data_IF_871759073693
#
_entry.id   IF_871759073693
#
_cell.length_a   1.000
_cell.length_b   1.000
_cell.length_c   1.000
_cell.angle_alpha   90.00
_cell.angle_beta   90.00
_cell.angle_gamma   90.00
#
_symmetry.space_group_name_H-M   'P 1'
#
loop_
_entity.id
_entity.type
_entity.pdbx_description
1 polymer ?
#
# COMPACT_ATOMS: atom_id res chain seq x y z
N UNK A 1 24.95 16.08 -12.32
CA UNK A 1 24.32 14.73 -12.46
C UNK A 1 22.57 14.60 -12.37
N UNK A 2 21.70 14.45 -12.94
CA UNK A 2 20.11 14.11 -12.71
C UNK A 2 20.05 12.59 -12.74
N UNK A 3 20.10 12.17 -11.56
CA UNK A 3 19.31 10.61 -11.03
C UNK A 3 17.58 11.10 -9.96
N UNK A 4 17.25 9.83 -10.03
CA UNK A 4 15.75 9.65 -9.68
C UNK A 4 15.92 9.03 -8.88
N UNK A 5 16.07 8.64 -7.76
CA UNK A 5 15.44 7.24 -6.94
C UNK A 5 14.05 7.75 -5.93
N UNK A 6 13.30 7.09 -6.67
CA UNK A 6 11.97 7.11 -5.92
C UNK A 6 11.17 5.91 -5.08
N UNK A 7 10.68 5.22 -4.05
CA UNK A 7 10.26 4.43 -4.00
C UNK A 7 8.64 4.82 -3.07
N UNK A 8 7.60 4.16 -3.90
CA UNK A 8 6.19 4.82 -3.72
C UNK A 8 5.06 3.47 -3.52
N UNK A 9 4.94 2.84 -2.21
CA UNK A 9 4.38 2.16 -1.95
C UNK A 9 3.06 2.64 -1.08
N UNK A 10 2.24 1.24 -1.39
CA UNK A 10 0.95 1.57 -0.79
C UNK A 10 0.84 -0.18 -0.19
N UNK A 11 0.84 -0.25 1.21
CA UNK A 11 0.60 -1.46 1.73
C UNK A 11 0.03 -1.35 3.50
N UNK A 12 0.28 -2.93 3.99
CA UNK A 12 -0.20 -3.18 5.34
C UNK A 12 1.21 -3.21 6.49
N UNK A 13 1.29 -2.38 7.65
CA UNK A 13 2.07 -2.87 8.21
C UNK A 13 2.09 -3.87 9.12
N UNK A 14 3.79 -4.33 8.94
CA UNK A 14 3.22 -5.87 9.28
C UNK A 14 3.51 -6.47 10.75
N UNK A 15 4.15 -5.54 11.72
CA UNK A 15 4.19 -5.39 12.84
C UNK A 15 4.38 -4.01 13.38
N UNK A 16 3.97 -3.96 14.86
CA UNK A 16 4.03 -2.61 15.16
C UNK A 16 5.74 -1.82 15.24
N UNK A 17 5.57 -0.17 14.80
CA UNK A 17 6.61 0.45 14.64
C UNK A 17 7.84 0.10 16.06
N UNK A 18 9.07 -0.22 15.45
CA UNK A 18 10.10 -0.11 16.79
C UNK A 18 10.59 1.51 16.34
N UNK A 19 10.44 2.09 17.58
CA UNK A 19 10.96 3.40 17.64
C UNK A 19 12.29 2.88 18.79
N UNK A 20 13.09 4.00 17.69
CA UNK A 20 14.39 4.03 18.90
C UNK A 20 14.95 5.46 18.70
N UNK A 21 15.58 5.45 19.80
CA UNK A 21 16.02 7.24 20.04
C UNK A 21 17.99 6.89 20.17
N UNK A 22 18.68 7.91 19.88
CA UNK A 22 19.94 7.96 19.53
C UNK A 22 20.44 8.91 20.48
N UNK A 23 21.66 8.44 21.03
CA UNK A 23 22.43 9.41 21.92
C UNK A 23 22.42 11.18 21.38
N UNK A 24 22.96 11.08 20.60
CA UNK A 24 22.97 12.25 19.80
C UNK A 24 21.94 13.11 19.74
N UNK A 25 20.49 12.99 20.47
CA UNK A 25 19.28 12.95 20.22
C UNK A 25 17.90 13.03 19.09
N UNK A 26 18.58 12.37 18.29
CA UNK A 26 17.54 11.76 16.57
C UNK A 26 16.85 10.79 17.20
N UNK A 27 15.61 10.60 16.71
CA UNK A 27 14.71 9.17 16.67
C UNK A 27 14.99 8.28 15.01
N UNK A 28 14.31 7.36 15.49
CA UNK A 28 14.52 6.63 14.32
C UNK A 28 13.36 5.73 14.39
N UNK A 29 12.22 5.49 13.13
CA UNK A 29 11.67 4.13 13.31
C UNK A 29 11.62 3.15 12.42
N UNK A 30 11.26 1.66 12.71
CA UNK A 30 11.66 0.95 11.65
C UNK A 30 10.56 0.05 11.56
N UNK A 31 9.64 -0.37 10.59
CA UNK A 31 8.88 -1.45 10.44
C UNK A 31 9.45 -2.16 9.09
N UNK A 32 8.12 -3.09 9.00
CA UNK A 32 7.82 -3.79 7.49
C UNK A 32 6.36 -3.59 6.94
N UNK A 33 6.20 -3.30 5.68
CA UNK A 33 5.65 -3.08 4.88
C UNK A 33 4.73 -4.41 3.95
N UNK A 34 3.75 -5.18 3.93
CA UNK A 34 3.68 -5.67 2.98
C UNK A 34 2.66 -5.62 1.94
N UNK A 35 3.21 -6.23 0.54
CA UNK A 35 1.98 -5.39 -0.72
C UNK A 35 1.95 -6.59 -1.34
N UNK A 36 0.87 -7.53 -2.11
CA UNK A 36 0.27 -8.09 -2.11
C UNK A 36 -0.70 -8.20 -3.96
N UNK A 37 0.17 -8.96 -4.75
CA UNK A 37 -0.38 -9.26 -6.79
C UNK A 37 -0.76 -10.19 -6.54
N UNK A 38 -2.30 -10.56 -7.36
CA UNK A 38 -2.60 -11.73 -7.45
C UNK A 38 -3.11 -11.75 -8.85
N UNK A 39 -2.83 -12.96 -9.90
CA UNK A 39 -2.82 -13.32 -10.75
C UNK A 39 -3.57 -14.37 -11.15
N UNK A 40 -4.12 -14.63 -11.89
CA UNK A 40 -4.61 -16.01 -12.65
C UNK A 40 -3.33 -16.54 -13.74
N UNK A 41 -2.93 -17.89 -12.81
CA UNK A 41 -1.82 -18.94 -13.63
C UNK A 41 -2.71 -19.22 -14.88
N UNK A 42 -1.90 -18.84 -16.16
CA UNK A 42 -2.55 -19.41 -17.43
C UNK A 42 -2.50 -20.65 -18.05
N UNK A 43 -1.52 -21.57 -17.13
CA UNK A 43 -1.41 -23.11 -17.07
C UNK A 43 -2.79 -23.86 -16.72
N UNK A 44 -2.69 -23.28 -15.30
CA UNK A 44 -3.93 -24.03 -14.69
C UNK A 44 -4.93 -23.44 -14.40
N UNK A 45 -5.12 -22.17 -14.89
CA UNK A 45 -6.65 -21.63 -14.52
C UNK A 45 -6.66 -20.85 -12.75
N UNK A 46 -5.42 -21.15 -12.02
CA UNK A 46 -5.74 -20.97 -10.56
C UNK A 46 -5.35 -19.73 -10.25
N UNK A 47 -6.08 -19.07 -9.62
CA UNK A 47 -6.05 -17.64 -8.80
C UNK A 47 -4.42 -17.89 -7.89
N UNK A 48 -3.56 -17.55 -8.34
CA UNK A 48 -2.38 -17.09 -6.95
C UNK A 48 -2.20 -15.46 -6.52
N UNK A 49 -1.14 -15.73 -5.02
CA UNK A 49 -1.33 -14.18 -4.67
C UNK A 49 0.45 -14.49 -4.28
N UNK A 50 1.05 -13.41 -4.80
CA UNK A 50 2.69 -13.14 -3.90
C UNK A 50 2.90 -11.97 -2.82
N UNK A 51 3.01 -11.94 -2.06
CA UNK A 51 3.14 -11.20 -0.83
C UNK A 51 4.51 -10.68 -0.76
N UNK A 52 5.04 -9.59 -1.29
CA UNK A 52 6.51 -8.66 -1.17
C UNK A 52 6.33 -8.12 0.34
N UNK A 53 7.56 -8.25 0.98
CA UNK A 53 7.65 -7.85 2.23
C UNK A 53 9.36 -6.37 2.44
N UNK A 54 8.75 -4.95 2.61
CA UNK A 54 9.58 -4.42 2.01
C UNK A 54 10.03 -3.96 3.66
N UNK A 55 11.21 -3.38 3.91
CA UNK A 55 11.78 -2.92 5.06
C UNK A 55 11.88 -1.26 4.93
N UNK A 56 10.89 -0.80 6.00
CA UNK A 56 11.06 0.85 6.39
C UNK A 56 11.75 0.96 7.23
N UNK A 57 12.71 2.13 7.13
CA UNK A 57 13.33 3.13 8.17
C UNK A 57 13.18 4.60 7.86
N UNK A 58 12.70 5.08 8.84
CA UNK A 58 12.16 6.31 8.64
C UNK A 58 12.95 7.06 10.47
N UNK A 59 13.59 8.35 9.23
CA UNK A 59 14.86 9.38 10.36
C UNK A 59 14.25 10.17 10.33
N UNK A 60 13.31 10.68 9.07
CA UNK A 60 12.36 11.64 9.58
C UNK A 60 11.64 12.74 11.32
N UNK A 61 12.32 13.09 11.71
CA UNK A 61 11.62 13.12 12.99
C UNK A 61 9.98 13.16 13.13
N UNK A 62 10.12 14.60 12.34
CA UNK A 62 8.16 15.01 12.65
C UNK A 62 7.58 13.47 11.65
N UNK A 63 8.13 12.61 10.75
CA UNK A 63 7.03 11.25 10.88
C UNK A 63 7.21 10.16 11.74
N UNK A 64 8.58 10.18 12.45
CA UNK A 64 8.43 9.28 13.12
C UNK A 64 7.64 9.72 14.09
N UNK A 65 7.12 11.05 14.56
CA UNK A 65 6.17 11.47 15.91
C UNK A 65 5.01 11.44 14.67
N UNK A 66 4.26 10.78 13.65
CA UNK A 66 3.23 10.57 13.22
C UNK A 66 3.27 8.89 13.29
N UNK A 67 4.14 8.01 13.23
CA UNK A 67 4.24 6.69 13.26
C UNK A 67 3.95 6.39 14.28
N UNK A 68 4.81 6.64 15.55
CA UNK A 68 4.32 6.61 17.06
C UNK A 68 3.22 6.57 17.80
N UNK A 69 2.38 7.81 16.64
CA UNK A 69 0.85 8.00 17.56
C UNK A 69 0.12 7.13 16.80
N UNK A 70 0.13 6.57 15.56
CA UNK A 70 -1.06 6.38 14.52
C UNK A 70 -0.62 5.32 13.75
N UNK A 71 0.54 4.69 13.72
CA UNK A 71 0.58 3.41 12.60
C UNK A 71 1.25 2.22 14.02
N UNK A 72 0.50 1.07 13.76
CA UNK A 72 0.27 0.17 14.52
C UNK A 72 0.68 -1.28 13.45
N UNK A 73 0.73 -2.62 13.72
CA UNK A 73 0.16 -3.50 13.16
C UNK A 73 -1.07 -3.81 12.71
N UNK A 74 -0.80 -3.70 11.07
CA UNK A 74 -2.12 -3.98 10.24
C UNK A 74 -2.79 -2.68 9.41
N UNK A 75 -1.91 -1.55 9.85
CA UNK A 75 -2.70 -0.26 9.35
C UNK A 75 -1.88 -0.29 7.95
N UNK A 76 -3.22 0.48 7.51
CA UNK A 76 -2.67 0.59 5.61
C UNK A 76 -2.13 2.24 5.82
N UNK A 77 -0.77 2.26 4.89
CA UNK A 77 -0.34 3.38 4.32
C UNK A 77 0.18 3.53 3.02
N UNK A 78 -0.15 4.55 2.48
CA UNK A 78 0.72 5.44 1.19
C UNK A 78 2.24 5.93 1.86
N UNK A 79 3.16 5.15 1.25
CA UNK A 79 4.51 6.06 1.58
C UNK A 79 5.38 6.05 0.51
N UNK A 80 6.21 7.40 0.39
CA UNK A 80 7.36 7.78 -0.10
C UNK A 80 8.38 7.67 -0.04
N UNK A 81 9.79 7.24 -0.26
CA UNK A 81 10.85 7.26 0.39
C UNK A 81 12.17 6.87 -0.99
N UNK A 82 13.09 6.56 -0.88
CA UNK A 82 14.59 6.20 -1.78
C UNK A 82 14.59 4.89 -1.27
N UNK A 83 15.54 3.84 -2.34
CA UNK A 83 16.27 2.44 -1.79
C UNK A 83 17.44 2.98 -1.75
N UNK A 84 17.54 2.29 -0.16
CA UNK A 84 19.21 2.42 -0.03
C UNK A 84 20.03 0.68 0.80
N UNK A 85 21.19 0.75 -0.27
CA UNK A 85 21.34 -0.52 0.06
C UNK A 85 22.51 -0.54 1.39
N UNK A 86 22.85 -1.00 2.67
CA UNK A 86 23.62 -0.87 3.59
C UNK A 86 24.96 -2.29 3.47
N UNK A 87 25.93 -2.58 3.58
CA UNK A 87 26.73 -3.26 3.91
C UNK A 87 27.06 -3.63 5.67
N UNK A 88 26.60 -4.53 5.87
CA UNK A 88 27.15 -4.76 7.49
C UNK A 88 27.65 -6.20 7.62
N UNK A 89 28.44 -6.20 8.90
CA UNK A 89 29.10 -7.46 9.43
C UNK A 89 28.10 -8.36 9.94
N UNK A 90 27.52 -9.66 10.18
CA UNK A 90 26.96 -10.62 10.96
C UNK A 90 28.50 -11.16 11.54
N UNK A 91 27.68 -11.36 12.77
CA UNK A 91 28.42 -12.34 13.90
C UNK A 91 29.35 -12.80 13.94
N UNK A 92 29.03 -13.92 12.78
CA UNK A 92 30.01 -14.79 12.14
C UNK A 92 31.10 -14.04 11.18
N UNK A 93 31.25 -13.13 10.93
CA UNK A 93 32.52 -12.34 10.19
C UNK A 93 31.80 -11.82 8.77
N UNK A 94 30.61 -12.34 8.41
CA UNK A 94 30.46 -12.72 7.09
C UNK A 94 29.65 -10.72 6.73
N UNK A 95 30.17 -10.64 5.41
CA UNK A 95 29.43 -9.47 4.88
C UNK A 95 27.88 -9.71 4.42
N UNK A 96 27.05 -8.77 4.65
CA UNK A 96 25.98 -9.06 4.25
C UNK A 96 25.40 -7.84 3.80
N UNK A 97 24.64 -7.92 2.76
CA UNK A 97 23.89 -6.53 2.32
C UNK A 97 22.22 -6.82 2.52
N UNK A 98 21.94 -5.60 2.77
CA UNK A 98 20.43 -4.99 3.16
C UNK A 98 19.71 -4.07 2.62
N UNK A 99 18.94 -4.09 1.49
CA UNK A 99 18.09 -3.28 0.66
C UNK A 99 16.80 -2.79 1.75
N UNK A 100 16.84 -1.13 1.71
CA UNK A 100 15.61 -0.92 3.27
C UNK A 100 14.86 0.34 1.90
N UNK A 101 13.87 1.15 1.78
CA UNK A 101 13.43 1.84 1.59
C UNK A 101 13.06 2.79 3.11
N UNK A 102 14.41 4.37 2.75
CA UNK A 102 14.74 4.99 3.33
C UNK A 102 14.13 6.36 3.20
N UNK A 103 13.49 6.49 4.40
CA UNK A 103 12.50 8.25 4.39
C UNK A 103 13.78 9.15 5.16
N UNK A 104 14.30 9.72 4.82
CA UNK A 104 15.50 11.11 5.09
C UNK A 104 14.89 11.99 6.08
N UNK A 105 16.08 12.76 6.74
CA UNK A 105 15.33 14.59 7.07
C UNK A 105 14.82 15.39 5.85
N UNK A 106 14.03 16.01 6.00
CA UNK A 106 13.28 16.70 4.86
C UNK A 106 13.26 15.77 3.53
N UNK A 107 12.89 14.65 3.57
CA UNK A 107 12.27 13.68 2.16
C UNK A 107 11.53 12.99 2.85
N UNK A 108 10.57 11.99 1.47
CA UNK A 108 9.49 11.34 2.27
C UNK A 108 8.42 11.76 2.34
N UNK A 109 7.56 10.86 2.34
CA UNK A 109 5.91 10.96 2.71
C UNK A 109 5.63 9.88 3.05
N UNK A 110 4.58 10.08 4.15
CA UNK A 110 3.40 9.25 4.66
C UNK A 110 2.30 9.46 4.89
N UNK A 111 1.28 8.86 4.50
CA UNK A 111 -0.14 9.15 4.59
C UNK A 111 -1.09 7.57 5.16
N UNK A 112 -1.73 8.32 6.14
CA UNK A 112 -2.38 7.05 6.64
C UNK A 112 -4.03 6.85 5.90
N UNK A 113 -4.03 5.97 5.19
CA UNK A 113 -5.26 5.39 4.36
C UNK A 113 -6.20 4.74 5.26
N UNK A 114 -5.81 4.25 6.82
CA UNK A 114 -6.94 3.60 7.57
C UNK A 114 -8.00 4.80 7.27
N UNK A 115 -9.32 3.57 6.90
CA UNK A 115 -10.29 4.96 7.97
C UNK A 115 -10.49 4.65 9.05
N UNK A 116 -10.37 5.96 9.96
CA UNK A 116 -10.99 6.26 11.67
C UNK A 116 -11.73 5.33 11.81
N UNK A 117 -11.11 4.11 12.43
CA UNK A 117 -12.40 3.19 13.20
C UNK A 117 -13.05 4.27 14.12
N UNK A 118 -13.96 4.62 14.22
CA UNK A 118 -14.85 5.09 14.63
C UNK A 118 -15.48 4.04 15.65
N UNK A 119 -14.30 3.84 16.88
CA UNK A 119 -14.90 3.09 18.38
C UNK A 119 -16.41 4.18 18.51
N UNK A 120 -17.58 4.16 17.27
CA UNK A 120 -19.08 4.15 18.19
C UNK A 120 -19.07 2.72 18.65
N UNK A 121 -18.68 2.87 20.19
CA UNK A 121 -19.24 2.00 21.16
C UNK A 121 -20.58 1.66 21.28
N UNK A 122 -20.83 1.49 20.34
CA UNK A 122 -22.32 1.53 20.80
C UNK A 122 -22.58 0.49 22.01
N UNK A 123 -23.31 1.52 22.85
CA UNK A 123 -23.77 1.02 24.44
C UNK A 123 -24.78 1.01 24.48
N UNK A 124 -25.01 -0.12 23.80
CA UNK A 124 -26.65 -1.58 23.27
C UNK A 124 -26.73 -1.48 24.92
N UNK A 125 -27.48 -1.17 25.54
CA UNK A 125 -27.90 -1.32 26.70
C UNK A 125 -29.55 -1.24 26.77
N UNK A 126 -29.87 -2.59 26.58
CA UNK A 126 -31.27 -2.71 26.30
C UNK A 126 -32.46 -2.03 26.72
N UNK A 127 -32.80 -2.16 25.94
CA UNK A 127 -34.54 -2.04 26.21
C UNK A 127 -35.36 -3.06 25.44
N UNK A 128 -36.15 -3.85 25.86
CA UNK A 128 -37.10 -4.51 25.82
C UNK A 128 -38.85 -3.56 25.18
N UNK A 129 -39.00 -4.30 23.96
CA UNK A 129 -40.70 -4.25 24.26
C UNK A 129 -40.94 -5.28 23.21
N UNK A 130 -41.59 -6.23 23.06
CA UNK A 130 -42.55 -6.52 22.58
C UNK A 130 -43.83 -6.57 21.74
N UNK A 131 -44.36 -6.77 21.08
CA UNK A 131 -45.53 -6.43 20.26
C UNK A 131 -45.41 -6.45 18.63
N UNK A 132 -46.42 -7.28 18.02
CA UNK A 132 -47.38 -8.14 17.94
C UNK A 132 -47.55 -7.73 16.22
N UNK A 133 -48.27 -8.93 15.82
CA UNK A 133 -49.08 -9.35 14.55
C UNK A 133 -48.68 -8.72 13.12
N UNK A 134 -47.97 -10.19 12.48
CA UNK A 134 -49.18 -10.31 10.98
C UNK A 134 -49.83 -9.00 10.38
N UNK A 135 -48.94 -9.08 9.49
CA UNK A 135 -49.78 -8.71 7.69
C UNK A 135 -48.79 -9.30 6.47
N UNK A 136 -49.59 -9.85 5.26
CA UNK A 136 -49.17 -10.37 4.06
C UNK A 136 -48.64 -9.56 2.67
N UNK A 137 -47.94 -9.36 2.39
CA UNK A 137 -47.97 -9.83 1.03
C UNK A 137 -48.53 -8.55 0.04
N UNK A 138 -47.59 -7.83 -0.59
CA UNK A 138 -47.79 -8.13 -1.86
C UNK A 138 -46.03 -6.75 -2.40
N UNK A 139 -45.26 -7.76 -3.28
CA UNK A 139 -44.44 -6.92 -4.09
C UNK A 139 -44.67 -5.94 -5.24
N UNK A 140 -43.70 -4.76 -4.79
CA UNK A 140 -44.03 -3.76 -5.66
C UNK A 140 -42.59 -3.66 -6.72
N UNK A 141 -42.45 -4.02 -7.99
CA UNK A 141 -42.14 -3.56 -8.91
C UNK A 141 -41.53 -2.36 -8.74
N UNK A 142 -40.33 -2.02 -9.81
CA UNK A 142 -39.53 -0.82 -9.45
C UNK A 142 -38.16 -0.42 -8.80
N UNK A 143 -37.39 -1.21 -9.70
CA UNK A 143 -35.80 -0.31 -10.14
C UNK A 143 -34.85 -1.24 -10.27
N UNK A 144 -35.12 -2.46 -11.38
CA UNK A 144 -34.28 -3.33 -12.00
C UNK A 144 -33.85 -2.74 -12.93
N UNK A 145 -33.07 -1.62 -13.13
CA UNK A 145 -33.42 -0.71 -14.76
C UNK A 145 -31.67 0.30 -14.22
N UNK A 146 -30.36 -0.16 -13.52
CA UNK A 146 -29.08 0.19 -13.43
C UNK A 146 -27.90 -0.45 -13.85
N UNK A 147 -28.43 -1.88 -14.22
CA UNK A 147 -27.21 -2.68 -14.93
C UNK A 147 -28.39 -2.59 -16.51
N UNK A 148 -27.35 -1.72 -17.33
CA UNK A 148 -27.43 -2.56 -18.89
C UNK A 148 -26.92 -1.23 -19.61
N UNK A 149 -25.61 -1.50 -20.15
CA UNK A 149 -24.62 -0.53 -21.63
C UNK A 149 -24.09 0.16 -20.91
N UNK A 150 -22.87 -0.29 -20.11
CA UNK A 150 -21.60 0.46 -20.93
C UNK A 150 -20.69 -0.12 -22.01
N UNK A 151 -20.62 -0.21 -23.11
CA UNK A 151 -19.96 -1.30 -23.96
C UNK A 151 -18.28 -1.40 -24.05
N UNK A 152 -17.50 -1.81 -23.40
CA UNK A 152 -16.09 -2.18 -23.29
C UNK A 152 -15.70 -2.85 -24.64
N UNK A 153 -15.52 -1.54 -25.55
CA UNK A 153 -15.20 -2.13 -26.51
C UNK A 153 -14.92 -0.97 -27.78
N UNK A 154 -13.39 -1.01 -28.24
CA UNK A 154 -12.84 -0.18 -28.72
C UNK A 154 -12.81 1.43 -28.17
N UNK A 155 -11.42 1.58 -27.03
CA UNK A 155 -10.37 2.68 -28.01
C UNK A 155 -9.23 2.02 -28.38
N UNK A 156 -8.85 1.41 -29.64
CA UNK A 156 -7.39 1.41 -30.13
C UNK A 156 -7.37 2.58 -30.72
N UNK A 157 -6.32 3.48 -30.28
CA UNK A 157 -5.48 4.24 -30.21
C UNK A 157 -3.77 3.40 -30.59
N UNK A 158 -3.86 3.12 -31.92
CA UNK A 158 -2.62 3.07 -32.78
C UNK A 158 -1.52 4.29 -32.19
N UNK A 159 -0.59 4.15 -31.64
CA UNK A 159 0.50 4.94 -31.74
C UNK A 159 1.51 4.10 -32.95
N UNK A 160 1.62 4.52 -33.79
CA UNK A 160 2.73 4.36 -34.57
C UNK A 160 4.05 4.75 -34.50
N UNK A 161 5.00 3.98 -33.81
CA UNK A 161 6.44 4.85 -33.88
C UNK A 161 6.86 5.59 -35.20
N UNK A 162 7.31 6.60 -35.14
CA UNK A 162 7.76 7.11 -36.16
C UNK A 162 9.27 7.08 -35.35
N UNK A 163 9.86 6.16 -36.17
CA UNK A 163 11.48 6.09 -36.20
C UNK A 163 12.07 4.65 -36.92
N UNK A 164 11.34 4.48 -38.26
CA UNK A 164 12.11 3.26 -38.75
C UNK A 164 11.84 3.74 -40.58
N UNK A 165 13.18 4.98 -40.73
CA UNK A 165 13.77 4.89 -42.03
C UNK A 165 14.98 5.53 -41.96
N UNK A 166 15.73 4.62 -42.23
CA UNK A 166 17.40 4.64 -42.29
C UNK A 166 17.51 3.20 -42.83
N UNK A 167 17.15 3.41 -44.27
CA UNK A 167 17.88 1.90 -45.14
C UNK A 167 18.56 1.89 -45.78
N UNK A 168 19.86 1.45 -45.44
CA UNK A 168 20.99 1.11 -46.69
C UNK A 168 21.43 2.03 -47.44
N UNK A 169 22.85 2.62 -47.77
CA UNK A 169 23.48 3.81 -48.43
C UNK A 169 23.86 3.14 -49.85
N UNK A 170 24.46 3.83 -50.84
CA UNK A 170 25.31 3.99 -51.33
C UNK A 170 25.50 5.49 -52.44
N UNK A 171 27.30 5.36 -52.17
CA UNK A 171 27.76 6.74 -52.64
C UNK A 171 28.02 7.72 -51.60
#
# INVERSE_FOLDING_TARGET
>A
MSSVNKVTLIGRVGKDPEIRSFQSGGRYANFSVATSESWKDKATGERKEKTEWHNVSVTNEALVGVIERFVKKGSKLYLEGQLQTRKWTDNNGAERYSTEVVLKPFAGEIVLLDSRQDNDTASDSGQRRRDTSNRAQQPSAFADDLDDEIPFAWVSALIVPVSLIVSLGVI
#
